data_IF_362324764535
#
_entry.id   IF_362324764535
#
_cell.length_a   1.000
_cell.length_b   1.000
_cell.length_c   1.000
_cell.angle_alpha   90.00
_cell.angle_beta   90.00
_cell.angle_gamma   90.00
#
_symmetry.space_group_name_H-M   'P 1'
#
loop_
_entity.id
_entity.type
_entity.pdbx_description
1 polymer ?
#
# COMPACT_ATOMS: atom_id res chain seq x y z
N UNK A 1 -13.27 16.72 17.81
CA UNK A 1 -12.99 15.72 16.69
C UNK A 1 -11.63 15.90 16.04
N UNK A 2 -10.99 14.73 16.93
CA UNK A 2 -9.32 14.31 16.20
C UNK A 2 -9.40 14.49 14.47
N UNK A 3 -8.86 15.53 14.16
CA UNK A 3 -8.39 15.70 12.84
C UNK A 3 -7.75 14.02 12.19
N UNK A 4 -8.35 13.30 11.16
CA UNK A 4 -7.41 11.85 10.80
C UNK A 4 -7.12 13.10 9.87
N UNK A 5 -5.35 13.18 10.00
CA UNK A 5 -4.26 13.48 9.21
C UNK A 5 -4.90 12.42 8.20
N UNK A 6 -4.82 12.79 6.66
CA UNK A 6 -5.17 12.27 5.41
C UNK A 6 -3.59 11.39 5.52
N UNK A 7 -3.58 10.22 5.19
CA UNK A 7 -2.66 9.30 4.40
C UNK A 7 -1.50 10.01 3.60
N UNK A 8 -0.39 10.11 3.73
CA UNK A 8 0.28 10.54 3.06
C UNK A 8 1.41 9.19 2.17
N UNK A 9 1.88 9.47 0.64
CA UNK A 9 2.84 8.28 -0.30
C UNK A 9 4.01 8.99 0.13
N UNK A 10 4.28 10.27 -0.33
CA UNK A 10 5.19 11.06 -0.71
C UNK A 10 4.98 12.78 0.14
N UNK A 11 6.71 12.88 0.43
CA UNK A 11 6.95 13.91 1.51
C UNK A 11 7.92 14.83 0.77
N UNK A 12 7.93 16.28 0.54
CA UNK A 12 9.16 16.87 0.06
C UNK A 12 9.00 18.08 1.49
N UNK A 13 10.37 18.11 1.40
CA UNK A 13 10.64 19.59 2.45
C UNK A 13 10.79 20.82 1.50
N UNK A 14 10.38 22.01 1.32
CA UNK A 14 10.57 22.94 0.58
C UNK A 14 10.86 24.09 1.57
N UNK A 15 11.07 25.30 1.23
CA UNK A 15 11.67 26.68 1.34
C UNK A 15 9.77 26.95 2.20
N UNK A 16 8.72 27.05 1.63
CA UNK A 16 7.38 27.45 2.44
C UNK A 16 6.70 26.42 2.86
N UNK A 17 7.71 25.29 3.15
CA UNK A 17 7.16 23.99 4.35
C UNK A 17 6.97 22.90 3.48
N UNK A 18 5.71 21.70 3.66
CA UNK A 18 5.88 20.49 3.44
C UNK A 18 4.65 20.49 2.24
N UNK A 19 5.57 19.90 1.30
CA UNK A 19 4.33 19.48 0.34
C UNK A 19 4.04 17.48 0.51
N UNK A 20 2.88 17.56 0.52
CA UNK A 20 2.32 15.76 0.63
C UNK A 20 2.17 15.65 -0.92
N UNK A 21 2.24 14.28 -1.37
CA UNK A 21 1.13 13.58 -2.37
C UNK A 21 0.44 12.67 -1.09
N UNK A 22 -0.88 12.84 -1.43
CA UNK A 22 -1.35 11.73 -0.45
C UNK A 22 -1.59 10.27 -1.16
N UNK A 23 -1.59 9.39 -0.32
CA UNK A 23 -1.98 7.69 -0.65
C UNK A 23 -2.78 7.22 -1.35
N UNK A 24 -3.88 7.97 -1.43
CA UNK A 24 -4.77 7.23 -2.32
C UNK A 24 -4.75 7.86 -3.95
N UNK A 25 -4.08 8.86 -3.91
CA UNK A 25 -3.82 9.60 -5.42
C UNK A 25 -2.27 8.89 -5.98
N UNK A 26 -0.97 8.85 -5.44
CA UNK A 26 -0.23 8.04 -5.54
C UNK A 26 -0.52 5.96 -6.32
N UNK A 27 -1.65 5.60 -5.18
CA UNK A 27 -2.39 4.47 -5.27
C UNK A 27 -2.91 4.54 -6.88
N UNK A 28 -3.65 5.35 -6.72
CA UNK A 28 -4.11 5.72 -8.00
C UNK A 28 -3.43 5.79 -9.50
N UNK A 29 -2.66 7.09 -9.08
CA UNK A 29 -1.49 7.13 -10.42
C UNK A 29 -0.79 5.49 -10.62
N UNK A 30 -0.22 4.63 -9.68
CA UNK A 30 0.20 3.93 -9.43
C UNK A 30 -0.39 2.37 -10.73
N UNK A 31 -2.13 2.45 -9.97
CA UNK A 31 -2.78 1.35 -10.84
C UNK A 31 -2.71 2.19 -12.24
N UNK A 32 -3.15 3.55 -12.20
CA UNK A 32 -2.88 3.58 -14.10
C UNK A 32 -2.02 3.60 -14.92
N UNK A 33 -0.79 3.56 -14.20
CA UNK A 33 0.69 3.00 -14.88
C UNK A 33 0.91 2.08 -15.43
N UNK A 34 0.16 0.83 -14.73
CA UNK A 34 0.09 -0.26 -14.51
C UNK A 34 -1.05 -0.76 -15.37
N UNK A 35 -2.11 -0.59 -15.50
CA UNK A 35 -3.05 -0.45 -16.75
C UNK A 35 -2.29 -0.38 -17.93
N UNK A 36 -1.60 0.90 -18.05
CA UNK A 36 -1.05 1.43 -19.79
C UNK A 36 -0.06 0.47 -20.01
N UNK A 37 0.93 0.04 -18.83
CA UNK A 37 2.07 -0.96 -18.85
C UNK A 37 1.34 -2.23 -19.84
N UNK A 38 0.37 -2.62 -19.14
CA UNK A 38 -0.33 -3.93 -18.91
C UNK A 38 -1.39 -4.03 -20.27
N UNK A 39 -1.77 -2.80 -20.91
CA UNK A 39 -2.22 -2.27 -22.32
C UNK A 39 -0.73 -2.86 -23.46
N UNK A 40 0.47 -2.05 -23.19
CA UNK A 40 1.23 -3.22 -23.80
C UNK A 40 1.64 -4.72 -24.16
N UNK A 41 1.25 -4.86 -25.50
CA UNK A 41 1.11 -6.46 -25.71
C UNK A 41 2.86 -6.97 -25.61
N UNK A 42 4.26 -6.14 -25.41
CA UNK A 42 4.99 -6.85 -25.17
C UNK A 42 5.33 -7.10 -24.04
N UNK A 43 4.64 -6.20 -22.63
CA UNK A 43 4.79 -5.95 -21.65
C UNK A 43 3.73 -7.50 -21.19
N UNK A 44 2.93 -7.39 -21.80
CA UNK A 44 1.78 -8.36 -21.43
C UNK A 44 2.20 -9.74 -21.54
N UNK A 45 3.01 -9.62 -23.34
CA UNK A 45 3.22 -11.05 -23.47
C UNK A 45 4.52 -11.45 -22.46
N UNK A 46 5.29 -11.03 -21.75
CA UNK A 46 6.20 -11.25 -21.35
C UNK A 46 6.03 -11.76 -19.78
N UNK A 47 4.96 -10.76 -19.25
CA UNK A 47 4.54 -11.48 -17.79
C UNK A 47 3.38 -12.86 -18.30
N UNK A 48 2.72 -12.97 -19.04
CA UNK A 48 1.62 -14.04 -19.25
C UNK A 48 2.93 -15.24 -19.50
N UNK A 49 3.99 -15.40 -20.44
CA UNK A 49 4.99 -16.34 -20.27
C UNK A 49 5.54 -16.59 -19.10
N UNK A 50 5.92 -15.32 -18.22
CA UNK A 50 6.76 -15.43 -16.76
C UNK A 50 5.54 -16.71 -15.86
N UNK A 51 4.14 -16.68 -16.41
CA UNK A 51 3.07 -17.07 -15.38
C UNK A 51 2.68 -18.22 -16.05
N UNK A 52 3.44 -18.66 -17.21
CA UNK A 52 3.51 -19.71 -17.76
C UNK A 52 2.27 -20.14 -18.41
N UNK A 53 1.57 -18.97 -18.79
CA UNK A 53 0.36 -18.61 -19.72
C UNK A 53 0.39 -18.07 -20.78
N UNK A 54 -0.49 -18.44 -21.62
CA UNK A 54 -0.36 -18.00 -23.16
C UNK A 54 -0.82 -16.46 -23.33
N UNK A 55 -1.63 -16.09 -22.70
CA UNK A 55 -1.59 -14.66 -22.79
C UNK A 55 -2.44 -14.11 -20.95
N UNK A 56 -2.87 -12.76 -20.74
CA UNK A 56 -3.26 -12.27 -19.41
C UNK A 56 -4.58 -11.87 -20.19
N UNK A 57 -5.64 -12.33 -19.49
CA UNK A 57 -7.22 -11.82 -19.48
C UNK A 57 -7.23 -10.44 -18.98
N UNK A 58 -8.50 -10.04 -19.34
CA UNK A 58 -9.04 -9.08 -19.04
C UNK A 58 -8.79 -8.33 -17.57
N UNK A 59 -9.60 -9.57 -16.99
CA UNK A 59 -9.60 -9.73 -15.52
C UNK A 59 -8.23 -9.77 -14.79
N UNK A 60 -7.33 -10.61 -15.41
CA UNK A 60 -5.74 -10.99 -14.63
C UNK A 60 -5.27 -9.23 -15.13
N UNK A 61 -5.41 -8.93 -15.63
CA UNK A 61 -4.68 -6.92 -15.84
C UNK A 61 -5.46 -6.42 -14.99
N UNK A 62 -6.53 -6.33 -14.69
CA UNK A 62 -7.44 -5.52 -13.99
C UNK A 62 -6.95 -5.86 -12.26
N UNK A 63 -6.79 -7.05 -12.15
CA UNK A 63 -5.92 -7.72 -10.69
C UNK A 63 -4.62 -6.75 -10.48
N UNK A 64 -4.00 -7.31 -11.40
CA UNK A 64 -2.81 -6.86 -11.70
C UNK A 64 -2.42 -4.94 -11.19
N UNK A 65 -3.31 -4.20 -11.83
CA UNK A 65 -3.28 -2.88 -11.38
C UNK A 65 -3.80 -2.79 -10.01
N UNK A 66 -4.53 -3.59 -9.63
CA UNK A 66 -5.58 -3.32 -8.40
C UNK A 66 -3.73 -3.58 -7.44
N UNK A 67 -3.51 -5.19 -7.70
CA UNK A 67 -2.45 -5.27 -6.24
C UNK A 67 -1.26 -3.83 -6.91
N UNK A 68 -1.05 -3.65 -7.77
CA UNK A 68 0.14 -2.94 -7.65
C UNK A 68 -0.25 -1.30 -7.06
N UNK A 69 -1.68 -0.46 -7.45
CA UNK A 69 -2.24 0.11 -6.72
C UNK A 69 -2.05 0.24 -5.06
N UNK A 70 -2.77 -0.67 -4.80
CA UNK A 70 -2.44 -1.62 -3.34
C UNK A 70 -1.28 -1.61 -2.46
N UNK A 71 0.16 -1.60 -3.49
CA UNK A 71 1.53 -2.35 -2.71
C UNK A 71 1.75 -1.29 -1.71
N UNK A 72 1.08 0.08 -1.46
CA UNK A 72 1.45 1.26 -0.67
C UNK A 72 0.52 1.46 0.22
N UNK A 73 -0.37 0.52 0.76
CA UNK A 73 -1.15 0.44 1.31
C UNK A 73 -1.00 -0.03 2.87
N UNK A 74 0.14 -0.18 3.21
CA UNK A 74 0.94 -0.52 4.65
C UNK A 74 1.26 0.91 5.05
N UNK A 75 1.29 1.78 4.66
CA UNK A 75 1.27 3.26 4.84
C UNK A 75 0.87 3.96 5.72
N UNK A 76 -0.72 3.35 5.01
CA UNK A 76 -1.87 3.57 5.95
C UNK A 76 -1.65 3.32 7.79
N UNK A 77 -0.44 3.10 8.28
CA UNK A 77 -0.26 3.22 9.95
C UNK A 77 0.17 4.06 10.35
N UNK A 78 0.03 4.41 11.74
CA UNK A 78 0.12 5.52 12.27
C UNK A 78 1.70 5.80 12.91
N UNK A 79 2.53 4.45 13.02
CA UNK A 79 4.10 4.70 12.79
C UNK A 79 4.54 5.33 11.49
N UNK A 80 3.93 5.25 10.57
CA UNK A 80 4.14 5.94 8.65
C UNK A 80 3.93 7.18 9.08
N UNK A 81 2.54 7.39 9.47
CA UNK A 81 2.27 9.13 9.40
C UNK A 81 3.08 9.74 10.77
N UNK A 82 3.54 8.82 11.94
CA UNK A 82 4.43 9.86 12.38
C UNK A 82 5.66 10.24 12.15
N UNK A 83 6.19 9.51 10.86
CA UNK A 83 7.38 9.88 10.54
C UNK A 83 7.28 11.81 9.77
N UNK A 84 5.78 11.89 9.66
CA UNK A 84 5.98 13.61 9.26
C UNK A 84 5.65 14.39 9.73
N UNK A 85 5.22 13.72 11.41
CA UNK A 85 5.63 14.26 12.74
C UNK A 85 7.35 14.58 12.85
N UNK A 86 8.36 13.95 12.64
CA UNK A 86 9.63 13.91 12.99
C UNK A 86 9.96 15.07 12.11
N UNK A 87 9.18 15.07 10.60
CA UNK A 87 9.86 15.59 9.88
C UNK A 87 9.50 17.21 9.76
N UNK A 88 8.06 17.23 10.33
CA UNK A 88 7.53 18.59 11.07
C UNK A 88 8.44 19.21 12.16
N UNK A 89 9.33 18.29 13.09
CA UNK A 89 10.07 18.97 13.94
C UNK A 89 9.86 18.40 15.51
N UNK A 90 8.60 17.47 15.70
CA UNK A 90 8.65 16.55 16.73
C UNK A 90 9.64 15.46 17.35
N UNK A 91 9.91 15.61 18.68
CA UNK A 91 10.98 14.81 18.93
C UNK A 91 10.32 13.72 19.42
N UNK A 92 11.29 12.10 19.04
CA UNK A 92 11.06 11.16 19.41
C UNK A 92 10.53 10.51 20.69
N UNK A 93 10.16 11.99 21.64
CA UNK A 93 9.36 11.47 22.73
C UNK A 93 8.02 11.39 22.83
N UNK A 94 7.32 12.81 22.06
CA UNK A 94 6.36 13.09 21.33
C UNK A 94 5.32 11.99 20.90
N UNK A 95 6.02 11.43 20.04
CA UNK A 95 4.96 10.33 18.68
C UNK A 95 5.28 8.91 19.58
N UNK A 96 6.17 8.17 20.38
CA UNK A 96 6.17 6.99 20.70
C UNK A 96 6.96 5.91 19.88
N UNK A 97 7.12 5.25 20.36
CA UNK A 97 7.96 4.06 19.45
C UNK A 97 7.01 3.01 18.30
N UNK A 98 6.27 3.37 17.03
CA UNK A 98 5.99 2.55 16.70
C UNK A 98 6.34 2.40 15.21
N UNK A 99 5.95 0.77 14.81
CA UNK A 99 6.36 0.43 13.57
C UNK A 99 6.43 1.03 12.45
N UNK A 100 6.86 1.54 11.63
CA UNK A 100 6.54 2.23 10.05
C UNK A 100 7.22 1.06 9.36
N UNK A 101 6.11 0.61 8.57
CA UNK A 101 5.95 0.03 7.13
C UNK A 101 5.17 -0.09 6.26
N UNK A 102 6.01 -0.26 4.57
CA UNK A 102 5.49 0.26 3.68
C UNK A 102 4.54 -1.48 3.02
N UNK A 103 5.06 -2.26 3.01
CA UNK A 103 4.81 -3.64 2.13
C UNK A 103 4.66 -4.61 3.58
N UNK A 104 5.49 -4.38 4.56
CA UNK A 104 5.63 -5.20 5.51
C UNK A 104 4.38 -5.53 6.45
N UNK A 105 3.33 -4.56 6.99
CA UNK A 105 2.16 -4.34 7.44
C UNK A 105 1.18 -5.00 6.69
N UNK A 106 1.24 -5.30 5.09
CA UNK A 106 -0.21 -5.94 4.71
C UNK A 106 0.38 -7.23 4.46
N UNK A 107 1.62 -7.64 4.35
CA UNK A 107 2.20 -9.33 4.59
C UNK A 107 2.02 -9.85 5.87
N UNK A 108 2.74 -9.32 6.76
CA UNK A 108 2.31 -9.64 8.05
C UNK A 108 0.75 -10.03 8.91
N UNK A 109 -0.31 -9.11 8.23
CA UNK A 109 -1.61 -9.39 7.74
C UNK A 109 -2.07 -10.53 7.09
N UNK A 110 -1.33 -11.21 6.24
CA UNK A 110 -2.04 -12.00 5.38
C UNK A 110 -0.57 -13.17 6.28
N UNK A 111 -0.30 -13.47 7.13
CA UNK A 111 1.16 -14.45 7.21
C UNK A 111 0.92 -14.27 9.08
N UNK A 112 -0.05 -15.42 9.40
CA UNK A 112 -0.37 -15.16 11.25
C UNK A 112 0.78 -15.66 11.96
N UNK A 113 2.10 -16.16 11.46
CA UNK A 113 3.04 -16.72 11.91
C UNK A 113 4.71 -16.17 11.98
N UNK A 114 4.62 -14.64 11.55
CA UNK A 114 5.27 -13.95 11.19
C UNK A 114 5.45 -13.32 12.61
N UNK A 115 6.30 -13.10 13.59
CA UNK A 115 6.25 -12.50 14.88
C UNK A 115 6.16 -11.20 15.17
N UNK A 116 4.58 -10.52 15.50
CA UNK A 116 4.75 -9.34 15.87
C UNK A 116 3.98 -9.74 17.41
N UNK A 117 4.05 -9.46 18.44
CA UNK A 117 3.49 -9.71 19.75
C UNK A 117 2.21 -9.51 19.78
N UNK A 118 1.35 -11.11 20.69
CA UNK A 118 0.14 -11.09 20.28
C UNK A 118 -0.85 -10.26 21.45
N UNK A 119 -0.86 -9.00 21.52
CA UNK A 119 -1.99 -8.29 21.86
C UNK A 119 -2.73 -7.57 21.17
N UNK A 120 -2.33 -7.06 20.32
CA UNK A 120 -3.92 -5.74 19.46
C UNK A 120 -3.94 -5.75 17.85
N UNK A 121 -4.23 -7.44 17.50
CA UNK A 121 -4.76 -7.87 16.22
C UNK A 121 -5.79 -6.97 16.22
N UNK A 122 -5.99 -6.25 15.51
CA UNK A 122 -7.38 -5.28 15.29
C UNK A 122 -7.94 -6.08 13.90
N UNK A 123 -9.87 -5.85 14.29
CA UNK A 123 -10.19 -6.08 12.90
C UNK A 123 -10.20 -5.88 11.61
N UNK A 124 -9.01 -4.67 11.51
CA UNK A 124 -8.33 -4.54 10.52
C UNK A 124 -8.16 -5.52 9.40
N UNK A 125 -8.04 -6.72 9.93
CA UNK A 125 -7.31 -8.19 8.80
C UNK A 125 -8.63 -8.28 8.16
N UNK A 126 -9.64 -9.04 8.83
CA UNK A 126 -10.80 -9.99 8.21
C UNK A 126 -11.72 -8.63 7.31
N UNK A 127 -11.59 -7.65 7.62
CA UNK A 127 -11.83 -5.94 6.80
C UNK A 127 -10.73 -5.42 5.49
N UNK A 128 -9.83 -6.13 5.89
CA UNK A 128 -9.07 -5.73 4.32
C UNK A 128 -9.01 -6.74 3.65
N UNK A 129 -9.15 -8.51 4.11
CA UNK A 129 -9.54 -9.35 2.83
C UNK A 129 -10.18 -9.49 2.45
N UNK A 130 -11.41 -9.60 2.89
CA UNK A 130 -13.07 -9.31 2.71
C UNK A 130 -13.08 -7.60 1.65
N UNK A 131 -13.13 -6.34 1.82
CA UNK A 131 -13.14 -5.60 1.05
C UNK A 131 -12.60 -5.87 -0.20
N UNK A 132 -11.02 -6.58 -0.23
CA UNK A 132 -10.03 -6.67 -0.94
C UNK A 132 -10.74 -7.67 -2.13
N UNK A 133 -11.29 -8.45 -1.28
CA UNK A 133 -12.00 -10.07 -1.94
C UNK A 133 -10.83 -10.88 -2.31
N UNK A 134 -9.59 -10.67 -1.56
CA UNK A 134 -8.26 -11.09 -1.74
C UNK A 134 -8.18 -13.37 -1.94
N UNK A 135 -9.40 -13.31 -1.06
CA UNK A 135 -9.82 -14.96 -1.54
C UNK A 135 -10.48 -15.23 -2.50
N UNK A 136 -10.38 -13.90 -3.53
CA UNK A 136 -11.20 -14.69 -4.95
C UNK A 136 -10.15 -13.78 -5.95
N UNK A 137 -9.20 -13.37 -5.53
CA UNK A 137 -7.96 -12.95 -6.42
C UNK A 137 -7.31 -14.49 -7.62
N UNK A 138 -7.45 -15.71 -7.07
CA UNK A 138 -6.94 -16.84 -7.41
C UNK A 138 -8.14 -17.68 -8.07
N UNK A 139 -9.25 -17.32 -7.70
CA UNK A 139 -10.52 -18.35 -8.48
C UNK A 139 -10.65 -17.20 -9.87
#
# INVERSE_FOLDING_TARGET
>A
MKQIVAAWAKLKKTNSGILMHSLVAHSADVGAVMERLLADPVIAARLAQLAGLKELTPVMKARLSLLAAIHDAGKANVGFNNKRALEEGASFSDIGKLVAGHVGPVVNLMHPGNVYRDRDRPKSYSLFVDAMGLDRVFD
#
